data_IF_751356847951
#
_entry.id   IF_751356847951
#
_cell.length_a   1.000
_cell.length_b   1.000
_cell.length_c   1.000
_cell.angle_alpha   90.00
_cell.angle_beta   90.00
_cell.angle_gamma   90.00
#
_symmetry.space_group_name_H-M   'P 1'
#
loop_
_entity.id
_entity.type
_entity.pdbx_description
1 polymer ?
#
# COMPACT_ATOMS: atom_id res chain seq x y z
N UNK A 1 13.08 31.05 21.12
CA UNK A 1 13.40 30.47 21.00
C UNK A 1 11.82 29.86 20.37
N UNK A 2 11.62 29.22 19.07
CA UNK A 2 10.20 28.49 19.25
C UNK A 2 10.03 27.04 19.50
N UNK A 3 8.69 26.61 20.20
CA UNK A 3 8.76 25.52 21.02
C UNK A 3 8.15 24.98 19.18
N UNK A 4 8.91 23.89 19.00
CA UNK A 4 8.50 23.35 17.57
C UNK A 4 7.92 22.02 17.91
N UNK A 5 7.86 21.31 19.14
CA UNK A 5 7.00 20.34 20.07
C UNK A 5 5.83 21.09 19.72
N UNK A 6 5.41 22.02 20.44
CA UNK A 6 4.15 22.97 20.50
C UNK A 6 3.84 23.31 19.08
N UNK A 7 4.45 23.40 17.85
CA UNK A 7 3.71 23.49 16.98
C UNK A 7 3.18 22.16 16.35
N UNK A 8 3.92 21.47 16.33
CA UNK A 8 3.59 19.94 16.39
C UNK A 8 2.69 19.54 17.00
N UNK A 9 2.36 19.61 18.23
CA UNK A 9 1.09 19.35 19.20
C UNK A 9 -0.16 20.05 18.81
N UNK A 10 0.03 21.23 18.55
CA UNK A 10 -0.98 22.34 18.08
C UNK A 10 -1.64 21.40 16.42
N UNK A 11 -0.66 21.12 15.69
CA UNK A 11 -1.28 20.61 14.54
C UNK A 11 -1.91 18.93 14.59
N UNK A 12 -1.19 18.53 15.47
CA UNK A 12 -2.14 17.05 15.60
C UNK A 12 -3.48 17.37 16.74
N UNK A 13 -4.00 17.80 17.39
CA UNK A 13 -4.74 18.46 18.39
C UNK A 13 -6.04 19.00 17.37
N UNK A 14 -5.32 19.72 16.25
CA UNK A 14 -6.49 20.68 15.27
C UNK A 14 -6.47 19.48 14.15
N UNK A 15 -6.22 18.34 13.85
CA UNK A 15 -6.55 17.38 12.98
C UNK A 15 -5.77 17.79 12.09
N UNK A 16 -4.65 18.43 12.19
CA UNK A 16 -3.65 18.68 10.27
C UNK A 16 -3.48 17.34 10.14
N UNK A 17 -3.56 16.89 8.78
CA UNK A 17 -2.98 15.87 8.30
C UNK A 17 -1.62 16.14 7.27
N UNK A 18 -0.90 17.36 6.96
CA UNK A 18 0.10 18.17 6.78
C UNK A 18 0.82 18.93 7.82
N UNK A 19 1.90 19.54 8.45
CA UNK A 19 1.80 20.45 8.71
C UNK A 19 3.17 21.14 8.10
N UNK A 20 3.32 22.13 7.74
CA UNK A 20 4.31 23.17 6.54
C UNK A 20 5.11 23.99 7.51
N UNK A 21 6.37 24.03 7.07
CA UNK A 21 7.50 25.17 8.08
C UNK A 21 8.03 25.50 7.09
N UNK A 22 8.42 27.38 7.06
CA UNK A 22 8.95 27.48 5.60
C UNK A 22 9.70 29.02 6.13
N UNK A 23 10.26 29.52 6.28
CA UNK A 23 11.10 30.80 6.14
C UNK A 23 10.65 31.74 6.02
N UNK A 24 10.13 33.00 7.04
CA UNK A 24 9.45 34.46 6.73
C UNK A 24 7.60 33.83 6.27
N UNK A 25 8.09 32.44 6.92
CA UNK A 25 5.72 32.35 7.14
C UNK A 25 5.67 31.73 8.80
N UNK A 26 4.25 32.12 9.03
CA UNK A 26 3.60 31.07 10.42
C UNK A 26 3.94 29.82 9.85
N UNK A 27 4.04 28.80 10.72
CA UNK A 27 3.35 27.40 10.09
C UNK A 27 2.13 27.46 9.76
N UNK A 28 1.91 26.35 8.86
CA UNK A 28 0.92 26.39 7.72
C UNK A 28 0.37 24.86 7.86
N UNK A 29 -0.73 24.60 8.06
CA UNK A 29 -1.47 23.34 8.72
C UNK A 29 -2.10 22.61 7.19
N UNK A 30 -2.53 21.73 7.29
CA UNK A 30 -3.21 21.11 5.87
C UNK A 30 -4.64 20.41 6.54
N UNK A 31 -5.48 21.25 7.13
CA UNK A 31 -7.11 20.57 7.80
C UNK A 31 -8.03 20.49 6.57
N UNK A 32 -8.67 19.28 6.69
CA UNK A 32 -9.34 18.80 5.76
C UNK A 32 -9.38 19.56 4.34
N UNK A 33 -7.88 18.74 4.06
CA UNK A 33 -7.40 19.55 2.71
C UNK A 33 -7.03 21.07 1.88
N UNK A 34 -7.45 21.72 2.91
CA UNK A 34 -7.33 23.21 2.93
C UNK A 34 -5.64 24.07 3.86
N UNK A 35 -4.97 24.57 3.40
CA UNK A 35 -3.97 25.05 3.62
C UNK A 35 -4.68 26.09 4.81
N UNK A 36 -4.44 26.24 6.13
CA UNK A 36 -4.70 27.54 6.88
C UNK A 36 -3.60 27.63 7.97
N UNK A 37 -3.18 29.23 7.63
CA UNK A 37 -2.01 30.16 8.40
C UNK A 37 -2.31 29.57 9.91
N UNK A 38 -1.54 29.47 10.69
CA UNK A 38 -1.14 29.30 12.62
C UNK A 38 -1.39 31.38 12.56
N UNK A 39 -1.88 31.92 13.06
CA UNK A 39 -2.06 33.39 13.40
C UNK A 39 -2.19 33.21 14.99
N UNK A 40 -1.47 32.53 15.69
CA UNK A 40 -1.64 32.32 17.14
C UNK A 40 0.10 32.24 17.18
N UNK A 41 1.09 32.17 15.99
CA UNK A 41 2.60 31.53 16.34
C UNK A 41 2.92 32.69 15.17
N UNK A 42 4.08 33.62 15.28
CA UNK A 42 4.91 34.22 14.61
C UNK A 42 5.57 33.94 13.65
N UNK A 43 6.30 34.61 12.52
CA UNK A 43 6.51 34.03 11.24
C UNK A 43 7.86 33.86 11.83
N UNK A 44 8.34 32.75 11.27
CA UNK A 44 9.49 31.74 11.88
C UNK A 44 10.91 32.40 10.54
N UNK A 45 12.09 33.08 11.61
CA UNK A 45 13.07 33.57 11.74
C UNK A 45 13.76 32.52 10.87
N UNK A 46 14.94 32.40 10.34
CA UNK A 46 15.90 31.90 9.51
C UNK A 46 16.85 30.95 10.82
N UNK A 47 16.72 31.92 11.80
CA UNK A 47 17.53 31.09 13.49
C UNK A 47 16.41 29.83 13.76
N UNK A 48 15.12 30.09 13.70
CA UNK A 48 14.07 29.23 14.19
C UNK A 48 14.27 28.09 13.29
N UNK A 49 14.19 27.86 11.68
CA UNK A 49 14.51 27.24 11.13
C UNK A 49 15.73 26.43 11.72
N UNK A 50 17.16 27.15 11.63
CA UNK A 50 17.98 25.76 11.79
C UNK A 50 17.60 25.35 13.32
N UNK A 51 17.31 25.70 14.29
CA UNK A 51 17.06 25.49 15.45
C UNK A 51 15.77 24.05 15.23
N UNK A 52 15.20 23.98 14.44
CA UNK A 52 13.96 23.23 14.13
C UNK A 52 15.29 22.27 13.09
N UNK A 53 15.72 22.17 12.23
CA UNK A 53 16.91 21.28 11.91
C UNK A 53 17.30 20.49 12.40
N UNK A 54 18.01 21.28 13.58
CA UNK A 54 18.87 20.41 14.96
C UNK A 54 17.99 19.59 16.31
N UNK A 55 16.74 20.31 15.89
CA UNK A 55 15.90 19.58 16.95
C UNK A 55 15.42 18.29 15.91
N UNK A 56 15.36 17.81 14.85
CA UNK A 56 14.71 16.63 13.88
C UNK A 56 15.99 15.78 13.34
N UNK A 57 17.48 16.61 13.61
CA UNK A 57 18.64 15.84 13.15
C UNK A 57 19.06 15.36 14.75
N UNK A 58 18.54 16.34 15.78
CA UNK A 58 19.26 15.67 17.25
C UNK A 58 20.74 15.50 17.41
N UNK A 59 21.61 15.93 16.69
CA UNK A 59 23.21 15.68 16.81
C UNK A 59 23.54 14.64 16.12
N UNK A 60 22.64 13.82 15.25
CA UNK A 60 23.21 12.59 14.53
C UNK A 60 23.92 13.21 13.24
N UNK A 61 25.03 12.56 13.29
CA UNK A 61 26.08 13.05 11.96
C UNK A 61 25.58 12.18 11.06
N UNK A 62 25.57 11.12 11.06
CA UNK A 62 24.69 10.38 9.70
C UNK A 62 23.47 11.24 9.10
N UNK A 63 22.24 11.81 9.71
CA UNK A 63 21.41 12.39 9.04
C UNK A 63 21.80 13.65 8.47
N UNK A 64 23.13 14.54 9.15
CA UNK A 64 23.27 15.58 8.38
C UNK A 64 24.12 15.62 7.29
N UNK A 65 25.15 14.40 7.10
CA UNK A 65 25.75 13.66 5.95
C UNK A 65 24.93 13.24 5.18
N UNK A 66 24.01 12.80 4.97
CA UNK A 66 22.37 13.06 3.86
C UNK A 66 22.23 13.93 3.81
N UNK A 67 21.87 14.83 4.84
CA UNK A 67 21.32 15.84 4.18
C UNK A 67 22.05 16.93 3.67
N UNK A 68 23.11 16.87 3.66
CA UNK A 68 24.25 17.70 3.10
C UNK A 68 24.66 17.23 1.63
N UNK A 69 24.48 16.09 1.46
CA UNK A 69 24.56 15.04 0.17
C UNK A 69 23.73 15.26 -0.98
N UNK A 70 22.55 14.47 -0.63
CA UNK A 70 21.19 14.43 -1.02
C UNK A 70 20.76 15.77 -1.17
N UNK A 71 20.39 16.38 -0.04
CA UNK A 71 19.95 17.93 0.39
C UNK A 71 18.48 17.53 -0.03
N UNK A 72 18.11 16.82 0.55
CA UNK A 72 16.55 16.22 0.97
C UNK A 72 16.84 15.09 2.12
N UNK A 73 16.22 15.35 2.97
CA UNK A 73 16.14 14.14 4.65
C UNK A 73 14.59 13.68 4.69
N UNK A 74 14.58 12.20 4.80
CA UNK A 74 13.10 11.80 5.21
C UNK A 74 13.00 11.29 6.87
N UNK A 75 12.35 11.56 7.35
CA UNK A 75 12.32 11.23 9.23
C UNK A 75 10.94 10.79 9.30
N UNK A 76 11.43 9.52 10.14
CA UNK A 76 9.97 9.18 11.52
C UNK A 76 10.26 10.23 12.92
N UNK A 77 9.29 10.68 13.05
CA UNK A 77 9.37 11.32 14.80
C UNK A 77 8.24 10.48 15.25
N UNK A 78 8.58 10.52 16.11
CA UNK A 78 7.51 10.55 17.23
C UNK A 78 7.26 11.29 18.85
N UNK A 79 6.32 11.77 18.23
CA UNK A 79 5.64 12.72 19.76
C UNK A 79 4.39 12.76 20.72
N UNK A 80 4.30 12.67 21.62
CA UNK A 80 2.71 12.27 22.51
C UNK A 80 2.07 11.33 22.02
N UNK A 81 3.06 10.01 21.30
CA UNK A 81 2.53 8.35 20.56
C UNK A 81 1.40 9.46 19.23
N UNK A 82 1.78 10.22 18.63
CA UNK A 82 1.48 10.32 17.39
C UNK A 82 2.87 10.54 16.98
N UNK A 83 2.72 9.87 15.36
CA UNK A 83 3.79 9.57 14.49
C UNK A 83 4.08 10.59 13.29
N UNK A 84 5.40 11.24 12.99
CA UNK A 84 5.49 12.30 11.81
C UNK A 84 6.45 11.39 10.90
N UNK A 85 5.86 11.81 9.56
CA UNK A 85 7.04 11.33 8.35
C UNK A 85 7.22 12.83 8.45
N UNK A 86 8.75 13.56 8.19
CA UNK A 86 9.13 14.62 8.62
C UNK A 86 10.48 14.82 7.21
N UNK A 87 9.47 15.46 6.16
CA UNK A 87 10.56 15.66 4.67
C UNK A 87 11.64 17.08 5.11
N UNK A 88 12.61 17.12 4.77
CA UNK A 88 13.36 18.15 5.02
C UNK A 88 14.40 18.23 3.69
N UNK A 89 13.67 19.45 2.70
CA UNK A 89 14.27 20.26 1.50
C UNK A 89 14.92 21.10 1.68
N UNK A 90 15.82 22.29 1.01
CA UNK A 90 16.32 23.45 0.43
C UNK A 90 15.27 24.26 0.02
N UNK A 91 14.92 25.63 0.44
CA UNK A 91 14.28 26.39 -0.37
C UNK A 91 15.59 27.84 -0.61
N UNK A 92 15.90 28.38 -1.33
CA UNK A 92 16.87 29.58 -0.87
C UNK A 92 18.30 28.92 0.25
N UNK A 93 18.56 27.91 -0.51
CA UNK A 93 19.95 27.19 1.14
C UNK A 93 19.20 27.54 2.38
N UNK A 94 17.86 27.17 2.28
CA UNK A 94 17.08 27.26 4.12
C UNK A 94 16.63 25.95 4.16
N UNK A 95 16.67 25.33 5.31
CA UNK A 95 15.50 23.98 5.28
C UNK A 95 14.37 24.48 5.39
N UNK A 96 13.59 23.24 4.58
CA UNK A 96 11.86 23.45 4.69
C UNK A 96 11.64 22.17 5.32
N UNK A 97 10.39 22.46 5.67
CA UNK A 97 9.71 20.99 6.55
C UNK A 97 7.95 20.76 6.20
N UNK A 98 7.91 19.56 5.85
CA UNK A 98 7.06 19.10 5.70
C UNK A 98 6.37 17.85 6.42
N UNK A 99 5.75 18.22 7.69
CA UNK A 99 5.77 16.95 8.67
C UNK A 99 4.04 15.94 8.27
N UNK A 100 4.44 15.30 7.97
CA UNK A 100 3.22 14.36 7.61
C UNK A 100 2.29 13.57 8.96
N UNK A 101 1.59 13.57 9.56
CA UNK A 101 0.58 13.26 10.49
C UNK A 101 0.35 12.14 10.39
N UNK A 102 1.06 10.89 10.62
CA UNK A 102 0.36 9.40 10.56
C UNK A 102 -0.71 8.96 11.71
N UNK A 103 -1.79 8.63 10.66
CA UNK A 103 -3.12 8.51 11.72
C UNK A 103 -2.47 7.21 12.51
N UNK A 104 -2.97 7.07 13.88
CA UNK A 104 -2.24 5.78 14.83
C UNK A 104 -3.12 4.74 14.83
N UNK A 105 -4.73 5.27 14.12
CA UNK A 105 -5.68 4.12 14.15
C UNK A 105 -5.46 3.06 13.26
N UNK A 106 -4.74 1.97 13.18
CA UNK A 106 -5.25 0.77 12.58
C UNK A 106 -6.24 0.49 11.86
N UNK A 107 -5.92 0.53 10.89
CA UNK A 107 -6.71 0.11 9.76
C UNK A 107 -7.92 -1.47 9.68
N UNK A 108 -9.10 -1.34 9.84
CA UNK A 108 -10.12 -2.71 10.23
C UNK A 108 -10.26 -3.31 8.96
N UNK A 109 -10.50 -4.67 8.45
CA UNK A 109 -10.69 -5.54 7.48
C UNK A 109 -11.96 -5.23 6.64
N UNK A 110 -13.02 -5.34 8.51
CA UNK A 110 -14.45 -5.04 7.78
C UNK A 110 -14.79 -3.87 7.30
N UNK A 111 -13.63 -2.78 7.43
CA UNK A 111 -14.42 -1.21 6.85
C UNK A 111 -13.44 -1.12 5.63
N UNK A 112 -13.32 -1.44 4.91
CA UNK A 112 -12.45 -1.69 3.72
C UNK A 112 -13.19 -2.27 2.42
N UNK A 113 -14.04 -2.65 2.81
CA UNK A 113 -15.63 -3.59 1.59
C UNK A 113 -14.48 -4.61 0.74
N UNK A 114 -13.60 -4.88 1.36
CA UNK A 114 -12.87 -6.19 0.72
C UNK A 114 -14.07 -7.38 1.08
N UNK A 115 -13.64 -8.18 -0.13
CA UNK A 115 -14.42 -9.68 0.09
C UNK A 115 -13.77 -10.24 1.39
N UNK A 116 -14.46 -11.60 1.78
CA UNK A 116 -13.97 -12.42 2.75
C UNK A 116 -13.04 -13.21 2.02
N UNK A 117 -13.32 -13.56 0.74
CA UNK A 117 -11.70 -14.36 0.18
C UNK A 117 -10.63 -13.40 0.39
N UNK A 118 -10.54 -12.54 0.64
CA UNK A 118 -9.02 -11.61 0.64
C UNK A 118 -8.77 -12.02 2.29
N UNK A 119 -9.45 -12.50 3.00
CA UNK A 119 -9.57 -12.96 4.69
C UNK A 119 -9.04 -14.08 4.52
N UNK A 120 -9.53 -15.37 3.67
CA UNK A 120 -8.86 -16.53 3.39
C UNK A 120 -7.85 -16.55 3.42
N UNK A 121 -7.41 -16.14 1.95
CA UNK A 121 -6.10 -16.21 0.79
C UNK A 121 -4.83 -15.41 2.25
N UNK A 122 -5.25 -14.92 2.81
CA UNK A 122 -4.64 -13.93 3.98
C UNK A 122 -3.79 -15.30 5.30
N UNK A 123 -4.85 -15.84 5.37
CA UNK A 123 -4.50 -17.11 6.19
C UNK A 123 -4.08 -18.07 5.97
N UNK A 124 -3.50 -18.54 4.13
CA UNK A 124 -2.89 -19.34 3.76
C UNK A 124 -1.61 -19.75 4.85
N UNK A 125 -0.76 -20.90 4.45
CA UNK A 125 0.12 -21.52 4.86
C UNK A 125 1.24 -21.11 4.37
N UNK A 126 1.39 -20.72 3.16
CA UNK A 126 2.49 -20.64 2.50
C UNK A 126 1.86 -20.28 1.07
N UNK A 127 3.02 -18.89 0.52
CA UNK A 127 2.62 -18.85 -1.12
C UNK A 127 3.18 -17.38 -1.34
N UNK A 128 2.67 -16.65 -2.54
CA UNK A 128 2.70 -15.31 -2.39
C UNK A 128 1.41 -14.60 -3.14
N UNK A 129 1.37 -13.39 -2.36
CA UNK A 129 0.04 -12.74 -2.48
C UNK A 129 0.55 -11.20 -3.02
N UNK A 130 0.30 -10.86 -3.95
CA UNK A 130 0.47 -9.23 -4.11
C UNK A 130 -0.71 -8.41 -4.36
N UNK A 131 -0.72 -7.60 -3.35
CA UNK A 131 -1.26 -6.15 -3.47
C UNK A 131 -1.17 -5.05 -4.24
N UNK A 132 -1.94 -4.70 -5.16
CA UNK A 132 -1.21 -3.84 -6.58
C UNK A 132 -2.37 -3.06 -6.55
N UNK A 133 -1.42 -1.63 -7.30
CA UNK A 133 -2.52 -0.51 -7.46
C UNK A 133 -1.93 0.95 -7.44
N UNK A 134 -2.17 1.58 -8.50
CA UNK A 134 -1.15 3.11 -8.66
C UNK A 134 -0.98 3.44 -6.83
N UNK A 135 -0.13 4.72 -7.02
CA UNK A 135 0.05 5.40 -5.42
C UNK A 135 -0.98 5.73 -5.43
N UNK A 136 -1.46 5.61 -3.71
CA UNK A 136 -2.46 6.60 -3.18
C UNK A 136 -3.82 5.52 -3.67
N UNK A 137 -3.89 4.28 -3.80
CA UNK A 137 -4.84 3.20 -4.33
C UNK A 137 -5.21 2.75 -2.84
N UNK A 138 -4.81 2.68 -1.87
CA UNK A 138 -4.83 2.18 -0.38
C UNK A 138 -4.41 0.63 -0.20
N UNK A 139 -2.93 0.74 -0.79
CA UNK A 139 -1.94 -0.81 -1.05
C UNK A 139 -1.90 -0.54 0.49
N UNK A 140 -0.86 -0.05 1.20
CA UNK A 140 -0.81 -0.16 2.35
C UNK A 140 -2.17 0.06 3.41
N UNK A 141 -2.65 0.53 3.46
CA UNK A 141 -4.21 0.21 3.92
C UNK A 141 -4.33 -1.26 4.38
N UNK A 142 -4.58 -1.34 2.96
CA UNK A 142 -4.89 -2.97 2.59
C UNK A 142 -3.92 -4.06 3.71
N UNK A 143 -2.55 -3.62 3.26
CA UNK A 143 -1.77 -4.42 3.91
C UNK A 143 -1.59 -4.88 5.35
N UNK A 144 -1.75 -3.39 5.75
CA UNK A 144 -1.54 -3.26 7.25
C UNK A 144 -3.26 -3.65 8.09
N UNK A 145 -4.53 -3.41 7.50
CA UNK A 145 -5.86 -3.97 7.80
C UNK A 145 -5.72 -5.72 8.12
N UNK A 146 -4.89 -6.52 6.73
CA UNK A 146 -4.77 -7.94 6.53
C UNK A 146 -3.92 -8.24 7.73
N UNK A 147 -2.52 -7.66 8.11
CA UNK A 147 -1.65 -7.73 9.30
C UNK A 147 -2.51 -8.00 10.66
N UNK A 148 -2.76 -6.30 10.46
CA UNK A 148 -4.39 -6.54 11.66
C UNK A 148 -5.38 -7.76 12.27
N UNK A 149 -5.62 -8.29 11.10
CA UNK A 149 -6.61 -9.16 11.32
C UNK A 149 -5.79 -10.72 11.47
N UNK A 150 -4.66 -10.75 10.86
CA UNK A 150 -3.95 -11.82 11.38
C UNK A 150 -3.64 -12.11 12.73
N UNK A 151 -2.84 -10.83 13.18
CA UNK A 151 -2.45 -10.39 14.87
C UNK A 151 -3.34 -10.65 15.79
N UNK A 152 -4.89 -10.56 15.35
CA UNK A 152 -6.15 -10.90 16.09
C UNK A 152 -6.38 -11.90 15.75
N UNK A 153 -6.21 -12.73 15.38
CA UNK A 153 -6.84 -14.13 14.86
C UNK A 153 -5.67 -15.21 14.97
N UNK A 154 -4.50 -15.15 14.33
CA UNK A 154 -3.57 -16.44 14.58
C UNK A 154 -2.66 -16.01 15.39
N UNK A 155 -1.49 -17.40 15.95
CA UNK A 155 -0.38 -17.34 16.69
C UNK A 155 0.93 -17.41 15.61
N UNK A 156 1.20 -16.45 14.69
CA UNK A 156 1.94 -16.21 13.72
C UNK A 156 3.54 -14.99 14.30
N UNK A 157 4.71 -15.45 13.39
CA UNK A 157 5.65 -14.26 13.84
C UNK A 157 5.52 -13.32 12.62
N UNK A 158 5.35 -12.57 12.31
CA UNK A 158 5.48 -11.30 10.81
C UNK A 158 6.46 -10.61 11.33
N UNK A 159 6.96 -10.63 10.11
CA UNK A 159 8.22 -9.65 9.65
C UNK A 159 7.98 -8.41 8.88
N UNK A 160 7.79 -7.32 8.84
CA UNK A 160 7.41 -6.50 8.12
C UNK A 160 8.55 -5.76 7.78
N UNK A 161 9.00 -5.79 6.44
CA UNK A 161 9.98 -4.72 5.46
C UNK A 161 9.17 -3.48 5.04
N UNK A 162 9.58 -2.49 5.27
CA UNK A 162 8.69 -0.53 5.14
C UNK A 162 9.44 0.52 4.80
N UNK A 163 9.19 1.20 3.98
CA UNK A 163 9.86 2.47 3.39
C UNK A 163 8.76 3.72 3.43
N UNK A 164 8.65 4.16 4.47
CA UNK A 164 8.79 4.40 6.02
C UNK A 164 7.79 3.13 5.93
N UNK A 165 8.20 2.43 7.40
CA UNK A 165 6.57 2.58 8.33
C UNK A 165 5.21 3.26 8.58
N UNK A 166 4.45 3.31 8.01
CA UNK A 166 3.71 3.67 8.03
C UNK A 166 2.23 3.72 9.02
N UNK A 167 1.95 2.16 9.72
CA UNK A 167 1.36 1.89 11.00
C UNK A 167 2.23 1.34 11.88
N UNK A 168 1.96 1.35 13.31
CA UNK A 168 2.76 0.92 14.34
C UNK A 168 1.94 -0.24 15.00
N UNK A 169 1.94 -1.66 14.53
CA UNK A 169 1.43 -2.54 15.13
C UNK A 169 1.38 -3.21 16.49
N UNK A 170 0.86 -3.37 17.14
CA UNK A 170 1.38 -3.78 18.55
C UNK A 170 0.82 -5.63 18.57
N UNK A 171 1.77 -6.01 19.04
CA UNK A 171 1.88 -7.75 18.77
C UNK A 171 0.48 -8.11 19.94
N UNK A 172 -0.23 -9.03 19.44
CA UNK A 172 -1.75 -9.30 20.15
C UNK A 172 -1.45 -11.07 20.20
N UNK A 173 -1.85 -11.67 18.92
CA UNK A 173 -1.66 -13.13 19.31
C UNK A 173 -0.54 -13.15 18.42
N UNK A 174 -0.43 -12.80 17.48
CA UNK A 174 1.03 -12.77 17.11
C UNK A 174 2.17 -11.84 17.47
N UNK A 175 3.09 -12.13 16.66
CA UNK A 175 4.32 -11.80 17.41
C UNK A 175 4.68 -11.30 16.14
N UNK A 176 4.79 -9.32 16.22
CA UNK A 176 5.18 -8.44 15.12
C UNK A 176 6.26 -7.77 15.34
N UNK A 177 7.07 -7.99 13.93
CA UNK A 177 8.78 -7.20 14.06
C UNK A 177 8.32 -6.39 12.64
N UNK A 178 8.68 -4.66 12.91
CA UNK A 178 8.68 -3.81 11.82
C UNK A 178 9.95 -3.89 11.68
N UNK A 179 10.53 -3.74 10.36
CA UNK A 179 11.62 -3.11 9.92
C UNK A 179 11.53 -2.18 9.11
N UNK A 180 12.47 -1.20 9.11
CA UNK A 180 12.71 0.23 8.35
C UNK A 180 13.63 -0.05 7.18
N UNK A 181 13.07 -0.15 6.21
CA UNK A 181 14.16 -0.42 4.94
C UNK A 181 14.96 1.23 4.30
N UNK A 182 16.15 1.49 4.23
CA UNK A 182 17.13 2.17 3.67
C UNK A 182 18.11 2.76 4.21
N UNK A 183 19.34 3.35 4.03
CA UNK A 183 20.41 3.63 4.25
C UNK A 183 20.32 4.20 5.68
N UNK A 184 21.10 3.49 6.26
CA UNK A 184 21.18 3.48 7.98
C UNK A 184 20.14 3.04 8.99
N UNK A 185 19.65 2.97 8.42
CA UNK A 185 17.90 2.34 8.93
C UNK A 185 18.02 0.51 9.39
N UNK A 186 16.84 -0.02 9.87
CA UNK A 186 17.22 -1.69 10.15
C UNK A 186 17.78 -2.65 9.45
N UNK A 187 17.81 -2.47 7.80
CA UNK A 187 18.38 -2.96 7.14
C UNK A 187 18.50 -2.02 5.45
N UNK A 188 19.32 -2.76 4.46
CA UNK A 188 19.69 -1.75 4.00
C UNK A 188 18.68 -1.61 2.53
N UNK A 189 17.87 -2.93 1.75
CA UNK A 189 17.41 -2.89 1.59
C UNK A 189 16.43 -4.09 1.13
N UNK A 190 15.14 -4.13 0.46
CA UNK A 190 14.43 -5.24 0.73
C UNK A 190 14.73 -6.55 -0.02
N UNK A 191 15.52 -6.60 -0.02
CA UNK A 191 16.22 -8.19 -0.75
C UNK A 191 17.13 -8.29 0.50
N UNK A 192 17.86 -7.92 0.84
CA UNK A 192 18.86 -7.94 2.25
C UNK A 192 17.86 -7.85 3.59
N UNK A 193 16.67 -7.57 3.61
CA UNK A 193 15.75 -7.57 4.70
C UNK A 193 15.11 -9.08 4.56
N UNK A 194 14.67 -9.65 3.17
CA UNK A 194 13.82 -10.44 2.83
C UNK A 194 15.01 -11.99 3.36
N UNK A 195 16.69 -11.85 2.96
CA UNK A 195 17.43 -12.93 3.16
C UNK A 195 17.65 -13.10 4.52
N UNK A 196 17.55 -11.77 5.59
CA UNK A 196 17.74 -12.18 7.07
C UNK A 196 16.19 -12.57 7.47
N UNK A 197 15.04 -12.43 7.07
CA UNK A 197 14.01 -12.70 7.32
C UNK A 197 13.89 -14.26 7.08
N UNK A 198 14.75 -15.23 6.45
CA UNK A 198 14.82 -16.86 6.35
C UNK A 198 15.38 -17.45 7.33
N UNK A 199 16.52 -16.24 8.21
CA UNK A 199 16.98 -16.76 9.70
C UNK A 199 16.38 -16.26 10.91
N UNK A 200 14.71 -15.85 10.77
CA UNK A 200 14.15 -15.05 12.14
C UNK A 200 12.94 -15.76 12.37
N UNK A 201 13.08 -17.04 12.10
CA UNK A 201 11.96 -18.20 12.08
C UNK A 201 10.58 -17.21 12.02
N UNK A 202 10.29 -16.64 10.90
CA UNK A 202 8.89 -15.89 10.17
C UNK A 202 8.10 -16.47 9.56
N UNK A 203 7.00 -16.29 9.77
CA UNK A 203 5.95 -17.79 9.30
C UNK A 203 5.19 -16.49 8.30
N UNK A 204 5.13 -15.01 8.07
CA UNK A 204 4.66 -13.97 7.50
C UNK A 204 5.43 -13.01 6.91
N UNK A 205 6.07 -12.88 5.99
CA UNK A 205 7.06 -11.70 5.40
C UNK A 205 6.01 -10.81 4.79
N UNK A 206 5.65 -9.69 5.30
CA UNK A 206 5.42 -8.41 4.72
C UNK A 206 6.65 -7.80 4.11
N UNK A 207 6.30 -7.66 2.63
CA UNK A 207 7.60 -7.10 2.08
C UNK A 207 6.25 -5.16 1.39
N UNK A 208 7.11 -4.32 1.63
CA UNK A 208 6.17 -2.85 1.74
C UNK A 208 6.09 -2.55 0.04
N UNK A 209 6.83 -2.62 -0.46
CA UNK A 209 7.48 -2.68 -2.16
C UNK A 209 7.93 -3.91 -2.72
N UNK A 210 7.81 -4.43 -3.93
CA UNK A 210 8.24 -5.02 -4.78
C UNK A 210 8.52 -4.07 -5.94
N UNK A 211 9.75 -3.94 -6.36
CA UNK A 211 10.43 -2.70 -7.16
C UNK A 211 11.32 -3.10 -8.50
N UNK A 212 11.56 -4.40 -7.90
CA UNK A 212 13.36 -5.34 -8.95
C UNK A 212 13.37 -6.56 -8.95
N UNK A 213 14.07 -6.79 -9.50
CA UNK A 213 14.65 -8.86 -10.22
C UNK A 213 14.94 -8.86 -8.94
N UNK A 214 16.03 -8.03 -7.64
CA UNK A 214 16.50 -8.97 -6.41
C UNK A 214 15.55 -8.79 -5.24
N UNK A 215 14.53 -7.71 -5.66
CA UNK A 215 13.56 -8.15 -4.42
C UNK A 215 12.85 -9.32 -5.02
N UNK A 216 11.74 -9.54 -6.31
CA UNK A 216 11.19 -10.30 -6.59
C UNK A 216 11.91 -11.89 -6.20
N UNK A 217 13.12 -12.22 -6.88
CA UNK A 217 13.97 -13.22 -6.66
C UNK A 217 13.63 -14.05 -5.17
N UNK A 218 13.90 -13.18 -4.11
CA UNK A 218 14.39 -13.74 -3.12
C UNK A 218 12.72 -13.55 -2.57
N UNK A 219 11.92 -13.04 -2.98
CA UNK A 219 10.32 -13.32 -2.58
C UNK A 219 10.01 -14.41 -2.67
N UNK A 220 10.30 -15.03 -4.41
CA UNK A 220 9.58 -16.20 -4.73
C UNK A 220 10.85 -17.11 -4.33
N UNK A 221 11.61 -17.37 -3.84
CA UNK A 221 12.35 -17.61 -2.76
C UNK A 221 11.60 -18.15 -1.51
N UNK A 222 11.73 -17.30 -1.34
CA UNK A 222 10.85 -17.36 0.36
C UNK A 222 9.65 -18.13 0.62
N UNK A 223 8.97 -17.24 -0.16
CA UNK A 223 7.36 -18.20 -0.69
C UNK A 223 7.57 -19.88 -1.52
N UNK A 224 8.76 -19.83 -1.72
CA UNK A 224 8.65 -21.96 -2.14
C UNK A 224 9.15 -22.52 -0.75
N UNK A 225 10.09 -21.84 0.15
CA UNK A 225 10.87 -22.37 1.50
C UNK A 225 9.46 -22.61 2.16
N UNK A 226 8.29 -22.60 2.11
CA UNK A 226 6.89 -22.55 2.95
C UNK A 226 6.62 -21.27 3.52
N UNK A 227 7.01 -20.25 3.46
CA UNK A 227 6.37 -19.22 4.48
C UNK A 227 5.24 -18.62 3.41
N UNK A 228 4.38 -17.63 4.18
CA UNK A 228 3.63 -16.78 3.47
C UNK A 228 3.86 -15.53 3.26
N UNK A 229 4.55 -15.12 1.77
CA UNK A 229 4.77 -13.86 1.28
C UNK A 229 4.03 -12.83 1.06
N UNK A 230 3.50 -11.38 1.64
CA UNK A 230 2.97 -10.63 1.34
C UNK A 230 3.13 -9.19 0.90
N UNK A 231 3.24 -9.28 -0.53
CA UNK A 231 3.94 -7.76 -0.92
C UNK A 231 3.07 -6.69 -1.61
N UNK A 232 3.55 -5.74 -1.89
CA UNK A 232 3.08 -4.62 -3.29
C UNK A 232 4.11 -4.67 -4.08
N UNK A 233 2.79 -4.36 -5.46
CA UNK A 233 3.49 -3.31 -6.80
C UNK A 233 2.79 -2.17 -7.27
N UNK A 234 3.17 -1.30 -8.33
CA UNK A 234 2.54 -0.55 -8.60
C UNK A 234 2.40 -1.22 -10.15
N UNK A 235 0.98 -2.11 -10.25
CA UNK A 235 0.67 -2.37 -11.59
C UNK A 235 -0.86 -2.21 -11.40
N UNK A 236 -1.40 -1.92 -12.39
CA UNK A 236 -2.97 -1.55 -12.42
C UNK A 236 -4.48 -2.88 -12.05
N UNK A 237 -3.87 -3.87 -12.53
CA UNK A 237 -4.13 -4.81 -12.81
C UNK A 237 -3.78 -6.36 -12.15
N UNK A 238 -4.01 -7.23 -12.37
CA UNK A 238 -3.66 -9.01 -11.55
C UNK A 238 -2.73 -9.18 -13.44
N UNK A 239 -3.83 -8.92 -14.19
CA UNK A 239 -2.92 -9.95 -15.71
C UNK A 239 -1.54 -8.82 -15.76
N UNK A 240 -1.48 -7.26 -15.75
CA UNK A 240 -0.42 -6.52 -15.40
C UNK A 240 0.55 -7.26 -14.41
N UNK A 241 0.24 -6.97 -13.30
CA UNK A 241 0.97 -7.69 -11.97
C UNK A 241 2.30 -9.05 -12.71
N UNK A 242 1.56 -9.78 -13.57
CA UNK A 242 2.24 -11.04 -13.99
C UNK A 242 3.59 -10.47 -15.26
N UNK A 243 2.43 -9.94 -15.95
CA UNK A 243 3.57 -9.04 -16.98
C UNK A 243 4.85 -8.61 -16.50
N UNK A 244 4.63 -7.87 -15.25
CA UNK A 244 5.62 -6.99 -14.78
C UNK A 244 6.80 -7.66 -13.96
N UNK A 245 5.93 -8.55 -13.26
CA UNK A 245 7.17 -9.45 -13.44
C UNK A 245 8.33 -10.48 -13.71
N UNK A 246 7.70 -10.76 -15.06
CA UNK A 246 8.01 -11.28 -16.13
C UNK A 246 8.74 -10.11 -16.93
N UNK A 247 9.06 -9.21 -16.90
CA UNK A 247 9.38 -7.89 -17.49
C UNK A 247 10.90 -7.56 -16.66
N UNK A 248 10.89 -8.04 -15.68
CA UNK A 248 12.47 -8.15 -15.35
C UNK A 248 13.36 -9.06 -15.36
N UNK A 249 13.06 -9.92 -16.29
CA UNK A 249 13.80 -10.72 -16.36
C UNK A 249 14.17 -10.76 -18.41
N UNK A 250 14.69 -11.44 -18.74
CA UNK A 250 15.53 -11.85 -19.66
C UNK A 250 14.87 -13.16 -20.48
N UNK A 251 14.68 -12.86 -21.44
CA UNK A 251 13.46 -13.57 -22.45
C UNK A 251 14.04 -15.13 -22.13
N UNK A 252 15.41 -15.72 -21.99
CA UNK A 252 15.83 -16.96 -22.00
C UNK A 252 14.92 -17.38 -20.53
N UNK A 253 15.63 -16.69 -19.39
CA UNK A 253 14.89 -16.89 -17.93
C UNK A 253 13.54 -17.14 -17.88
N UNK A 254 12.81 -16.15 -18.69
CA UNK A 254 11.16 -15.64 -18.60
C UNK A 254 10.12 -17.39 -18.50
N UNK A 255 10.86 -18.27 -18.90
CA UNK A 255 10.05 -19.61 -18.39
C UNK A 255 10.63 -20.14 -17.34
N UNK A 256 11.54 -20.21 -16.55
CA UNK A 256 11.83 -20.76 -15.11
C UNK A 256 10.87 -19.74 -14.50
N UNK A 257 10.61 -18.39 -14.66
CA UNK A 257 10.46 -17.90 -13.75
C UNK A 257 9.02 -17.81 -13.87
N UNK A 258 8.15 -18.10 -15.14
CA UNK A 258 6.87 -18.74 -15.07
C UNK A 258 6.42 -19.87 -14.19
N UNK A 259 6.83 -20.71 -14.16
CA UNK A 259 7.07 -22.31 -13.26
C UNK A 259 7.38 -21.27 -11.88
N UNK A 260 8.19 -20.80 -11.47
CA UNK A 260 8.27 -19.91 -10.39
C UNK A 260 7.09 -19.58 -9.48
N UNK A 261 6.31 -18.55 -10.60
CA UNK A 261 5.06 -17.77 -9.91
C UNK A 261 4.00 -18.11 -10.11
N UNK A 262 3.84 -19.21 -10.87
CA UNK A 262 2.65 -19.91 -11.09
C UNK A 262 2.82 -20.96 -10.21
N UNK A 263 3.79 -21.89 -9.27
CA UNK A 263 3.92 -22.62 -8.27
C UNK A 263 3.51 -21.83 -7.05
N UNK A 264 3.91 -20.65 -6.74
CA UNK A 264 3.74 -19.93 -5.26
C UNK A 264 3.16 -18.78 -5.40
N UNK A 265 2.36 -17.97 -6.16
CA UNK A 265 1.29 -17.39 -6.70
C UNK A 265 0.20 -17.58 -5.84
N UNK A 266 -0.69 -17.01 -4.68
CA UNK A 266 -1.84 -17.65 -4.76
C UNK A 266 -3.05 -16.69 -5.09
N UNK A 267 -2.49 -15.23 -4.82
CA UNK A 267 -3.67 -14.03 -5.48
C UNK A 267 -2.88 -12.91 -6.13
N UNK A 268 -3.59 -12.34 -6.57
CA UNK A 268 -3.52 -11.04 -7.16
C UNK A 268 -4.58 -9.97 -6.58
N UNK A 269 -4.38 -8.84 -5.85
CA UNK A 269 -5.20 -8.05 -5.52
C UNK A 269 -5.34 -6.24 -6.10
N UNK A 270 -5.65 -6.34 -7.28
CA UNK A 270 -5.51 -4.80 -7.61
C UNK A 270 -6.29 -3.59 -7.25
N UNK A 271 -6.39 -2.90 -6.59
CA UNK A 271 -7.44 -1.73 -6.12
C UNK A 271 -7.32 -0.54 -6.64
N UNK A 272 -8.42 -0.19 -6.83
CA UNK A 272 -8.13 1.42 -7.32
C UNK A 272 -9.21 1.87 -6.31
N UNK A 273 -8.86 3.42 -5.58
CA UNK A 273 -10.15 4.56 -4.91
C UNK A 273 -10.80 4.87 -5.88
N UNK A 274 -11.93 5.58 -5.72
CA UNK A 274 -12.97 6.00 -6.68
C UNK A 274 -14.02 6.82 -5.82
N UNK A 275 -14.16 8.31 -5.88
CA UNK A 275 -14.76 9.20 -5.32
C UNK A 275 -16.40 8.27 -5.40
N UNK A 276 -16.72 8.22 -4.12
CA UNK A 276 -18.06 7.66 -3.88
C UNK A 276 -19.01 8.96 -3.73
N UNK A 277 -20.24 8.30 -3.12
CA UNK A 277 -21.54 9.41 -3.45
C UNK A 277 -21.46 10.21 -2.36
N UNK A 278 -21.12 9.85 -1.25
CA UNK A 278 -21.35 10.78 0.13
C UNK A 278 -19.73 11.15 0.64
N UNK A 279 -19.26 11.65 -0.62
CA UNK A 279 -17.58 12.42 -1.08
C UNK A 279 -17.11 11.67 0.18
N UNK A 280 -16.71 10.32 0.34
CA UNK A 280 -15.53 9.51 0.30
C UNK A 280 -14.93 8.89 -0.33
N UNK A 281 -14.10 7.68 -0.21
CA UNK A 281 -13.27 7.27 -0.92
C UNK A 281 -13.91 5.59 -1.14
N UNK A 282 -14.05 5.42 -2.45
CA UNK A 282 -14.51 3.80 -2.14
C UNK A 282 -13.48 2.59 -3.04
N UNK A 283 -13.37 1.83 -2.19
CA UNK A 283 -12.23 0.72 -2.53
C UNK A 283 -12.72 -0.14 -3.51
N UNK A 284 -12.82 -0.25 -4.57
CA UNK A 284 -13.11 -1.24 -6.47
C UNK A 284 -11.85 -2.54 -6.44
N UNK A 285 -12.06 -3.38 -6.02
CA UNK A 285 -10.66 -4.58 -6.19
C UNK A 285 -11.00 -5.19 -7.62
N UNK A 286 -10.13 -5.53 -8.38
CA UNK A 286 -9.95 -6.43 -8.65
C UNK A 286 -8.91 -7.86 -8.57
N UNK A 287 -9.65 -9.06 -8.07
CA UNK A 287 -9.02 -10.00 -7.16
C UNK A 287 -9.02 -11.48 -8.21
N UNK A 288 -7.43 -11.68 -8.31
CA UNK A 288 -7.49 -12.87 -9.12
C UNK A 288 -7.05 -13.95 -8.13
N UNK A 289 -7.57 -15.04 -7.94
CA UNK A 289 -7.39 -16.44 -7.29
C UNK A 289 -6.54 -17.09 -8.12
N UNK A 290 -5.32 -17.38 -8.13
CA UNK A 290 -4.80 -18.41 -8.70
C UNK A 290 -4.89 -19.81 -8.62
N UNK A 291 -5.90 -20.29 -9.53
CA UNK A 291 -5.49 -21.60 -9.51
C UNK A 291 -5.25 -22.57 -10.44
N UNK A 292 -5.41 -23.46 -10.51
CA UNK A 292 -4.60 -24.98 -11.84
C UNK A 292 -4.80 -24.08 -12.93
N UNK A 293 -5.99 -23.68 -13.57
CA UNK A 293 -5.86 -23.00 -14.67
C UNK A 293 -5.20 -21.51 -14.82
N UNK A 294 -5.59 -20.83 -13.78
CA UNK A 294 -4.11 -19.32 -13.90
C UNK A 294 -2.87 -19.82 -13.98
N UNK A 295 -2.87 -20.55 -12.83
CA UNK A 295 -1.47 -21.15 -12.86
C UNK A 295 -1.20 -22.24 -14.17
N UNK A 296 -1.63 -22.86 -15.18
CA UNK A 296 -1.74 -23.02 -16.32
C UNK A 296 -1.58 -22.33 -17.43
N UNK A 297 -2.17 -21.05 -17.52
CA UNK A 297 -2.14 -19.60 -18.21
C UNK A 297 -0.96 -18.92 -17.79
N UNK A 298 -0.02 -18.94 -16.59
CA UNK A 298 1.00 -18.51 -16.23
C UNK A 298 1.88 -19.06 -16.97
N UNK A 299 1.81 -20.42 -16.96
CA UNK A 299 3.22 -21.27 -17.69
C UNK A 299 2.99 -21.10 -19.11
N UNK A 300 2.12 -21.27 -20.23
CA UNK A 300 2.43 -20.83 -21.30
C UNK A 300 3.25 -20.45 -21.73
N UNK A 301 4.00 -20.76 -22.57
CA UNK A 301 5.32 -20.34 -23.69
C UNK A 301 5.14 -18.48 -24.03
N UNK A 302 3.56 -18.53 -24.57
CA UNK A 302 3.21 -16.91 -24.77
C UNK A 302 2.22 -16.98 -23.98
N UNK A 303 3.08 -16.12 -23.29
CA UNK A 303 1.55 -15.32 -21.98
C UNK A 303 0.89 -14.30 -22.34
N UNK A 304 -0.55 -14.20 -22.11
CA UNK A 304 -1.40 -13.58 -22.80
C UNK A 304 -2.07 -12.98 -21.31
N UNK A 305 -2.57 -11.66 -21.22
CA UNK A 305 -3.50 -10.70 -20.07
C UNK A 305 -4.63 -10.85 -20.39
N UNK A 306 -5.44 -10.94 -22.40
CA UNK A 306 -6.68 -11.42 -22.57
C UNK A 306 -7.33 -12.49 -21.32
N UNK A 307 -6.14 -13.82 -21.36
CA UNK A 307 -6.54 -14.74 -21.67
C UNK A 307 -6.67 -15.02 -19.59
N UNK A 308 -5.86 -14.27 -19.17
CA UNK A 308 -5.92 -14.11 -17.48
C UNK A 308 -6.87 -13.15 -17.20
N UNK A 309 -7.40 -12.25 -18.03
CA UNK A 309 -8.36 -11.11 -17.60
C UNK A 309 -10.02 -12.17 -18.03
N UNK A 310 -9.84 -12.92 -19.09
CA UNK A 310 -10.93 -13.80 -19.36
C UNK A 310 -11.18 -15.46 -17.99
N UNK A 311 -9.65 -15.66 -17.51
CA UNK A 311 -10.20 -16.02 -16.85
C UNK A 311 -10.83 -15.70 -15.24
N UNK A 312 -10.56 -14.70 -14.72
CA UNK A 312 -10.55 -13.98 -13.70
C UNK A 312 -12.00 -13.59 -13.87
N UNK A 313 -12.73 -13.07 -14.93
CA UNK A 313 -14.11 -13.18 -15.02
C UNK A 313 -14.98 -14.59 -15.06
N UNK A 314 -14.47 -15.34 -15.66
CA UNK A 314 -15.34 -16.57 -15.48
C UNK A 314 -14.81 -17.55 -14.33
N UNK A 315 -14.03 -16.97 -13.35
CA UNK A 315 -13.87 -18.10 -12.04
C UNK A 315 -14.61 -17.43 -10.89
N UNK A 316 -15.53 -16.50 -11.10
CA UNK A 316 -15.84 -16.23 -10.07
C UNK A 316 -16.46 -17.46 -8.42
N UNK A 317 -16.97 -18.34 -8.65
CA UNK A 317 -16.99 -19.03 -8.24
C UNK A 317 -16.31 -19.90 -6.94
N UNK A 318 -14.53 -19.53 -7.55
CA UNK A 318 -13.48 -19.80 -6.67
C UNK A 318 -12.82 -18.34 -5.77
N UNK A 319 -13.44 -17.50 -6.12
CA UNK A 319 -13.53 -15.77 -5.43
C UNK A 319 -12.71 -15.25 -6.55
N UNK A 320 -12.51 -15.14 -7.63
CA UNK A 320 -12.05 -14.03 -8.16
C UNK A 320 -13.57 -13.12 -8.43
N UNK A 321 -12.48 -12.01 -8.89
CA UNK A 321 -13.62 -10.86 -9.26
C UNK A 321 -12.85 -10.09 -10.02
N UNK A 322 -13.58 -9.52 -11.08
CA UNK A 322 -13.27 -8.99 -12.31
C UNK A 322 -13.40 -7.60 -11.89
N UNK A 323 -12.52 -6.74 -12.25
CA UNK A 323 -12.85 -5.54 -11.97
C UNK A 323 -14.06 -4.31 -12.80
N UNK A 324 -14.31 -4.96 -13.26
CA UNK A 324 -16.42 -4.37 -14.35
C UNK A 324 -17.31 -4.95 -13.19
N UNK A 325 -16.94 -6.50 -12.37
CA UNK A 325 -17.92 -7.14 -11.83
C UNK A 325 -17.89 -5.97 -10.19
N UNK A 326 -16.99 -5.95 -9.57
CA UNK A 326 -16.23 -5.10 -8.70
C UNK A 326 -16.93 -3.40 -8.76
N UNK A 327 -17.03 -2.68 -9.89
CA UNK A 327 -17.60 -1.72 -10.39
C UNK A 327 -19.18 -1.85 -10.22
N UNK A 328 -19.84 -3.06 -11.08
CA UNK A 328 -21.11 -3.17 -11.17
C UNK A 328 -21.83 -3.15 -9.80
N UNK A 329 -20.86 -4.03 -8.82
CA UNK A 329 -21.63 -4.51 -7.29
C UNK A 329 -21.63 -2.98 -6.55
N UNK A 330 -20.45 -1.97 -6.76
CA UNK A 330 -20.42 -0.77 -5.96
C UNK A 330 -21.20 0.50 -6.67
N UNK A 331 -21.63 0.22 -7.98
CA UNK A 331 -23.21 0.97 -8.42
C UNK A 331 -24.30 0.62 -7.94
N UNK A 332 -24.56 -1.13 -8.28
CA UNK A 332 -26.03 -1.35 -7.12
C UNK A 332 -25.74 -1.19 -6.35
N UNK A 333 -24.84 -1.42 -5.27
CA UNK A 333 -25.01 -1.17 -3.75
C UNK A 333 -24.88 0.45 -3.59
N UNK A 334 -24.72 1.31 -4.32
CA UNK A 334 -25.16 2.97 -4.32
C UNK A 334 -23.85 3.03 -3.56
N UNK A 335 -22.40 3.23 -3.38
CA UNK A 335 -21.69 3.45 -3.40
C UNK A 335 -20.66 4.50 -4.28
N UNK A 336 -21.19 3.99 -5.05
CA UNK A 336 -20.52 4.99 -6.36
C UNK A 336 -22.00 5.28 -7.21
N UNK A 337 -21.19 6.11 -7.98
CA UNK A 337 -22.38 6.67 -9.46
C UNK A 337 -22.31 5.99 -10.65
N UNK A 338 -23.16 5.82 -11.42
CA UNK A 338 -22.86 4.87 -12.94
C UNK A 338 -21.76 5.64 -13.08
N UNK A 339 -22.12 7.03 -13.45
CA UNK A 339 -21.17 8.06 -14.22
C UNK A 339 -19.76 7.75 -13.44
N UNK A 340 -19.84 7.68 -12.42
CA UNK A 340 -18.05 7.26 -11.70
C UNK A 340 -17.36 6.12 -12.00
N UNK A 341 -18.33 5.00 -11.88
CA UNK A 341 -17.90 4.31 -13.03
C UNK A 341 -17.71 3.73 -14.27
N UNK A 342 -18.33 4.73 -14.63
CA UNK A 342 -17.62 4.48 -16.74
C UNK A 342 -16.78 5.64 -16.60
N UNK A 343 -16.22 6.49 -15.35
CA UNK A 343 -15.10 6.97 -16.11
C UNK A 343 -14.07 6.09 -15.77
N UNK A 344 -14.20 4.94 -15.52
CA UNK A 344 -12.99 4.10 -15.13
C UNK A 344 -12.36 3.08 -15.99
N UNK A 345 -13.76 3.10 -17.27
CA UNK A 345 -13.51 2.20 -18.34
C UNK A 345 -13.38 3.13 -19.49
N UNK A 346 -13.46 2.11 -21.20
CA UNK A 346 -13.30 2.60 -21.89
C UNK A 346 -14.53 2.51 -22.71
N UNK A 347 -14.82 2.58 -23.63
CA UNK A 347 -16.03 2.73 -24.19
C UNK A 347 -16.53 1.07 -24.49
N UNK A 348 -15.83 0.21 -24.75
CA UNK A 348 -15.95 -0.84 -24.70
C UNK A 348 -16.68 -1.74 -23.28
N UNK A 349 -15.65 -1.47 -22.72
CA UNK A 349 -15.85 -1.39 -20.80
C UNK A 349 -17.00 -0.87 -20.30
N UNK A 350 -17.46 0.12 -20.76
CA UNK A 350 -18.79 0.70 -20.66
C UNK A 350 -20.07 0.57 -21.03
N UNK A 351 -19.90 -0.29 -22.52
CA UNK A 351 -21.23 -1.42 -22.56
C UNK A 351 -21.34 -2.27 -21.78
N UNK A 352 -19.96 -3.28 -21.76
CA UNK A 352 -20.24 -4.50 -20.80
C UNK A 352 -20.32 -4.36 -19.34
N UNK A 353 -20.30 -3.37 -18.64
CA UNK A 353 -20.80 -2.45 -17.29
C UNK A 353 -22.08 -2.08 -17.62
N UNK A 354 -23.01 -1.76 -18.30
CA UNK A 354 -24.24 -1.36 -18.89
C UNK A 354 -25.16 -3.06 -19.11
N UNK A 355 -24.38 -3.67 -19.59
CA UNK A 355 -25.01 -5.22 -20.12
C UNK A 355 -25.18 -5.87 -19.09
N UNK A 356 -23.93 -5.89 -18.04
CA UNK A 356 -23.90 -6.81 -16.58
C UNK A 356 -25.18 -5.95 -15.61
N UNK A 357 -24.96 -4.83 -15.88
CA UNK A 357 -25.91 -4.02 -14.31
C UNK A 357 -27.75 -4.33 -15.05
N UNK A 358 -27.79 -4.14 -16.42
CA UNK A 358 -29.12 -5.18 -16.35
C UNK A 358 -29.09 -6.12 -16.11
N UNK A 359 -28.38 -7.55 -16.63
CA UNK A 359 -28.65 -8.75 -15.72
C UNK A 359 -28.65 -9.18 -14.58
N UNK A 360 -27.92 -8.13 -13.46
CA UNK A 360 -28.31 -8.24 -12.23
C UNK A 360 -29.30 -7.72 -11.65
N UNK A 361 -29.93 -6.52 -12.05
CA UNK A 361 -30.88 -6.31 -11.96
C UNK A 361 -32.32 -7.03 -12.55
N UNK A 362 -32.33 -7.64 -13.49
CA UNK A 362 -33.21 -8.86 -13.82
C UNK A 362 -33.47 -10.00 -12.66
N UNK A 363 -32.11 -10.39 -12.29
CA UNK A 363 -31.71 -11.58 -11.40
C UNK A 363 -32.38 -11.01 -10.15
N UNK A 364 -32.06 -9.71 -9.73
CA UNK A 364 -32.83 -9.30 -8.18
C UNK A 364 -34.78 -9.49 -8.35
N UNK A 365 -34.97 -8.89 -9.68
CA UNK A 365 -36.04 -8.79 -9.50
C UNK A 365 -36.73 -10.28 -9.58
N UNK A 366 -36.28 -11.58 -10.41
CA UNK A 366 -36.72 -12.70 -10.58
C UNK A 366 -36.63 -13.74 -8.98
N UNK A 367 -35.48 -12.94 -8.48
CA UNK A 367 -35.44 -13.53 -6.85
C UNK A 367 -36.56 -13.43 -5.69
N UNK A 368 -37.50 -12.16 -6.16
CA UNK A 368 -38.54 -11.33 -5.79
C UNK A 368 -39.92 -11.86 -5.66
N UNK A 369 -39.88 -12.89 -6.70
CA UNK A 369 -40.86 -13.55 -7.23
C UNK A 369 -41.02 -14.79 -6.89
#
# INVERSE_FOLDING_TARGET
MIDIESILMNGINKGASDIHIVENKKPIFRINRILTEMNEIPELTRKDILDIYEFFTNGNEGLRSEFNEEKRLDLNFEIAGARLRVNVSLSNNVPVFTARIIKSELPQFKNLGLPDVVRKIASLPQGLILVTGKSNSGKSTTLNALINEINHTENKKILTLENPIEFVHQSEKSLIVQKEVGEGRDCNSFSAGIINALREDCDILVIGEIRDKETIDVALEMAESGHLVIGTMHTKSASETIDRILGFYDLSDQLTVKYMVSSVLKAVISQRLINGNDDDLVMVPEIMIVDDTISGLIRKEKFSKSEIEDAIQTRMEKGSISFINSLANAVISRRISLYQAKKQLDDAGCENLTRLLNQMNERKLNSIV
#
